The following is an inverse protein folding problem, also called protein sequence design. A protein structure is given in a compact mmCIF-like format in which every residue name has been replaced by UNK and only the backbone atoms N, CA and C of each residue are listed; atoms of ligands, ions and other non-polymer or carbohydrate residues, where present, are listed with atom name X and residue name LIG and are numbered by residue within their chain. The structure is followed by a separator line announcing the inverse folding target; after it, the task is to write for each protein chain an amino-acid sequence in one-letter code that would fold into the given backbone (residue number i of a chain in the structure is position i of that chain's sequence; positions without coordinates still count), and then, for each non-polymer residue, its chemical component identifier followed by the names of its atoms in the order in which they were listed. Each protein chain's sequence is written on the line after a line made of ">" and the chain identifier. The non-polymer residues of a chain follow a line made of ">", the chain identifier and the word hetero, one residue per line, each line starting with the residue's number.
data_IF_478751786077
#
_entry.id   IF_478751786077
#
_cell.length_a   1.000
_cell.length_b   1.000
_cell.length_c   1.000
_cell.angle_alpha   90.00
_cell.angle_beta   90.00
_cell.angle_gamma   90.00
#
_symmetry.space_group_name_H-M   'P 1'
#
loop_
_entity.id
_entity.type
_entity.pdbx_description
1 polymer ?
#
# COMPACT_ATOMS: atom_id res chain seq x y z
N UNK A 1 -27.80 2.27 -27.25
CA UNK A 1 -28.70 2.32 -25.89
C UNK A 1 -27.86 2.69 -25.02
N UNK A 2 -27.05 4.06 -24.41
CA UNK A 2 -26.34 4.58 -23.18
C UNK A 2 -26.84 4.20 -22.29
N UNK A 3 -25.87 3.73 -21.07
CA UNK A 3 -26.45 4.05 -19.82
C UNK A 3 -26.49 5.62 -19.22
N UNK A 4 -27.59 6.05 -18.38
CA UNK A 4 -27.66 6.72 -18.01
C UNK A 4 -26.53 6.94 -16.42
N UNK A 5 -25.86 8.12 -16.10
CA UNK A 5 -25.35 8.01 -14.91
C UNK A 5 -26.18 8.76 -13.75
N UNK A 6 -26.21 7.66 -13.03
CA UNK A 6 -26.70 8.55 -11.31
C UNK A 6 -26.34 9.78 -10.86
N UNK A 7 -26.66 10.55 -11.08
CA UNK A 7 -26.19 12.44 -10.49
C UNK A 7 -26.80 12.43 -9.25
N UNK A 8 -25.88 12.51 -8.35
CA UNK A 8 -26.21 13.23 -6.59
C UNK A 8 -26.31 14.40 -6.34
N UNK A 9 -27.41 15.13 -6.44
CA UNK A 9 -27.78 16.77 -6.66
C UNK A 9 -27.58 16.90 -5.24
N UNK A 10 -26.21 17.81 -4.42
CA UNK A 10 -26.07 18.63 -3.71
C UNK A 10 -27.34 19.97 -3.73
N UNK A 11 -27.90 19.88 -3.21
CA UNK A 11 -29.04 21.38 -2.98
C UNK A 11 -28.21 21.82 -1.41
N UNK A 12 -27.82 23.11 -2.29
CA UNK A 12 -27.56 23.86 -0.90
C UNK A 12 -28.15 25.16 -0.91
N UNK A 13 -29.20 25.13 0.06
CA UNK A 13 -30.24 26.20 0.45
C UNK A 13 -29.60 27.25 0.61
N UNK A 14 -29.51 28.76 -0.05
CA UNK A 14 -29.43 29.71 0.29
C UNK A 14 -30.67 30.77 -0.58
N UNK A 15 -31.02 31.77 0.49
CA UNK A 15 -32.19 32.69 0.07
C UNK A 15 -32.27 33.10 -1.54
N UNK A 16 -33.84 32.64 -2.00
CA UNK A 16 -34.32 33.44 -3.03
C UNK A 16 -34.08 33.56 -4.75
N UNK A 17 -33.35 32.30 -5.11
CA UNK A 17 -32.84 32.09 -6.42
C UNK A 17 -32.16 31.20 -6.91
N UNK A 18 -33.13 30.20 -6.95
CA UNK A 18 -32.63 28.63 -7.85
C UNK A 18 -31.88 28.63 -9.31
N UNK A 19 -30.67 29.02 -8.78
CA UNK A 19 -29.27 28.72 -9.89
C UNK A 19 -29.18 27.42 -9.70
N UNK A 20 -29.51 26.33 -10.31
CA UNK A 20 -29.02 25.16 -10.68
C UNK A 20 -27.71 25.01 -11.39
N UNK A 21 -26.57 25.38 -10.75
CA UNK A 21 -25.33 25.82 -11.38
C UNK A 21 -24.72 24.49 -11.30
N UNK A 22 -24.96 23.19 -12.24
CA UNK A 22 -24.12 22.06 -12.61
C UNK A 22 -22.62 22.83 -12.98
N UNK A 23 -21.87 22.50 -12.14
CA UNK A 23 -20.21 22.99 -12.51
C UNK A 23 -20.36 20.99 -12.83
N UNK A 24 -19.67 20.91 -14.52
CA UNK A 24 -19.14 19.57 -14.95
C UNK A 24 -18.49 19.44 -13.89
N UNK A 25 -18.64 17.87 -13.45
CA UNK A 25 -17.88 16.94 -12.81
C UNK A 25 -16.62 17.13 -13.93
N UNK A 26 -15.49 17.84 -13.55
CA UNK A 26 -14.00 17.39 -14.59
C UNK A 26 -13.97 15.84 -13.94
N UNK A 27 -14.48 14.92 -14.31
CA UNK A 27 -13.97 13.18 -13.81
C UNK A 27 -12.70 13.97 -14.98
N UNK A 28 -11.42 13.90 -13.90
CA UNK A 28 -10.06 13.67 -14.29
C UNK A 28 -10.13 12.69 -15.26
N UNK A 29 -9.60 12.33 -16.17
CA UNK A 29 -9.75 10.75 -16.61
C UNK A 29 -8.15 10.75 -16.36
N UNK A 30 -7.65 10.25 -15.59
CA UNK A 30 -6.59 9.75 -15.38
C UNK A 30 -5.80 9.05 -16.01
N UNK A 31 -6.50 8.12 -15.89
CA UNK A 31 -6.19 6.92 -16.51
C UNK A 31 -5.92 6.52 -18.20
N UNK A 32 -6.77 7.47 -18.82
CA UNK A 32 -6.85 7.24 -20.33
C UNK A 32 -5.63 7.96 -21.04
N UNK A 33 -4.80 8.78 -19.89
CA UNK A 33 -3.42 9.52 -20.56
C UNK A 33 -2.37 8.54 -21.77
N UNK A 34 -2.53 9.13 -22.77
CA UNK A 34 -1.91 8.35 -23.99
C UNK A 34 -0.28 7.95 -23.12
N UNK A 35 0.18 6.73 -23.28
CA UNK A 35 1.29 6.71 -23.46
C UNK A 35 2.62 7.69 -23.46
N UNK A 36 2.47 8.32 -24.16
CA UNK A 36 3.03 9.69 -24.75
C UNK A 36 3.41 10.88 -23.23
N UNK A 37 1.99 11.34 -22.91
CA UNK A 37 1.87 12.23 -21.69
C UNK A 37 2.69 11.31 -20.25
N UNK A 38 2.72 9.88 -19.81
CA UNK A 38 3.47 9.33 -19.21
C UNK A 38 5.26 9.34 -19.11
N UNK A 39 5.35 9.31 -20.81
CA UNK A 39 6.55 9.45 -21.26
C UNK A 39 6.98 10.67 -21.17
N UNK A 40 6.43 11.61 -21.45
CA UNK A 40 6.60 13.22 -21.25
C UNK A 40 6.76 13.48 -19.09
N UNK A 41 6.11 12.97 -19.08
CA UNK A 41 6.80 13.32 -17.59
C UNK A 41 8.07 12.78 -16.98
N UNK A 42 8.25 11.43 -17.24
CA UNK A 42 9.53 10.72 -17.01
C UNK A 42 10.80 11.45 -18.10
N UNK A 43 10.77 12.06 -18.94
CA UNK A 43 11.22 12.66 -19.77
C UNK A 43 11.71 14.30 -18.98
N UNK A 44 10.76 14.54 -18.43
CA UNK A 44 10.82 16.13 -17.93
C UNK A 44 11.31 15.94 -16.70
N UNK A 45 11.37 14.82 -16.25
CA UNK A 45 12.03 14.37 -14.60
C UNK A 45 13.05 14.23 -15.00
N UNK A 46 13.99 13.54 -15.85
CA UNK A 46 15.45 12.99 -16.77
C UNK A 46 15.67 14.71 -16.71
N UNK A 47 14.95 15.38 -17.79
CA UNK A 47 15.68 16.82 -18.26
C UNK A 47 16.05 17.36 -16.94
N UNK A 48 14.77 17.95 -16.01
CA UNK A 48 15.19 18.37 -14.91
C UNK A 48 16.14 17.94 -13.80
N UNK A 49 16.33 16.72 -13.65
CA UNK A 49 17.77 15.98 -12.98
C UNK A 49 18.96 16.48 -13.68
N UNK A 50 19.15 16.35 -14.87
CA UNK A 50 20.00 16.24 -15.80
C UNK A 50 20.45 17.85 -15.64
N UNK A 51 19.26 18.83 -15.57
CA UNK A 51 20.09 20.20 -15.57
C UNK A 51 20.09 20.99 -14.15
N UNK A 52 19.95 20.12 -13.48
CA UNK A 52 19.81 20.38 -11.35
C UNK A 52 21.65 19.72 -11.86
N UNK A 53 22.20 19.07 -12.06
CA UNK A 53 23.34 18.47 -12.05
C UNK A 53 24.49 19.84 -12.51
N UNK A 54 23.87 20.74 -13.55
CA UNK A 54 24.56 21.69 -13.94
C UNK A 54 24.98 22.48 -12.68
N UNK A 55 23.70 22.51 -11.61
CA UNK A 55 23.82 23.66 -10.82
C UNK A 55 24.30 23.25 -9.51
N UNK A 56 24.52 21.75 -9.03
CA UNK A 56 25.11 21.34 -7.93
C UNK A 56 26.31 20.41 -8.73
N UNK A 57 26.90 20.20 -7.46
CA UNK A 57 28.92 19.33 -7.23
C UNK A 57 27.86 18.57 -7.54
N UNK A 58 29.24 17.11 -8.46
CA UNK A 58 28.84 15.99 -8.75
C UNK A 58 28.68 15.49 -7.67
N UNK A 59 29.48 15.75 -6.57
CA UNK A 59 29.76 14.72 -5.60
C UNK A 59 27.88 15.18 -4.20
N UNK A 60 27.27 16.05 -5.09
CA UNK A 60 25.94 15.95 -4.11
C UNK A 60 24.65 15.55 -4.95
N UNK A 61 24.68 15.48 -6.84
CA UNK A 61 24.63 14.90 -7.15
C UNK A 61 25.14 14.11 -8.73
N UNK A 62 25.05 13.06 -8.36
CA UNK A 62 25.83 12.61 -9.72
C UNK A 62 24.79 12.40 -10.84
N UNK A 63 25.41 12.19 -11.97
CA UNK A 63 24.70 12.40 -13.28
C UNK A 63 23.62 10.91 -13.88
N UNK A 64 22.77 11.35 -13.68
CA UNK A 64 21.89 9.65 -14.53
C UNK A 64 22.98 8.82 -14.72
N UNK A 65 23.68 8.86 -15.99
CA UNK A 65 24.26 7.75 -16.37
C UNK A 65 25.44 7.27 -15.43
N UNK A 66 26.02 7.82 -14.72
CA UNK A 66 26.61 7.11 -13.39
C UNK A 66 25.80 6.14 -12.33
N UNK A 67 24.87 7.02 -12.41
CA UNK A 67 23.48 5.84 -11.31
C UNK A 67 23.58 4.49 -12.28
N UNK A 68 23.38 4.98 -13.42
CA UNK A 68 22.66 3.55 -14.16
C UNK A 68 23.72 2.65 -14.66
N UNK A 69 25.26 2.98 -14.99
CA UNK A 69 26.45 2.56 -14.75
C UNK A 69 26.44 1.56 -12.95
N UNK A 70 26.31 2.50 -12.48
CA UNK A 70 26.46 1.75 -10.98
C UNK A 70 25.71 1.12 -10.46
N UNK A 71 24.23 0.63 -10.85
CA UNK A 71 23.23 -0.14 -11.09
C UNK A 71 23.46 -1.49 -11.93
N UNK A 72 23.88 -0.80 -12.85
CA UNK A 72 24.32 -2.34 -13.88
C UNK A 72 25.60 -2.86 -13.19
N UNK A 73 26.87 -2.35 -12.34
CA UNK A 73 27.59 -2.90 -11.13
C UNK A 73 26.98 -4.18 -10.56
N UNK A 74 26.21 -3.67 -9.66
CA UNK A 74 25.60 -3.72 -7.76
C UNK A 74 25.02 -4.99 -8.61
N UNK A 75 23.66 -4.66 -9.52
CA UNK A 75 23.01 -5.51 -10.13
C UNK A 75 23.46 -7.30 -10.62
N UNK A 76 25.18 -6.68 -10.99
CA UNK A 76 25.98 -8.53 -11.20
C UNK A 76 26.42 -8.91 -9.95
N UNK A 77 26.59 -8.12 -8.96
CA UNK A 77 26.84 -8.28 -7.37
C UNK A 77 25.95 -8.68 -6.31
N UNK A 78 25.94 -8.17 -5.22
CA UNK A 78 25.44 -8.51 -4.25
C UNK A 78 23.80 -8.14 -4.27
N UNK A 79 23.48 -6.96 -5.16
CA UNK A 79 21.86 -6.17 -4.87
C UNK A 79 21.09 -7.26 -5.51
N UNK A 80 21.05 -8.37 -6.24
CA UNK A 80 19.74 -9.15 -6.20
C UNK A 80 19.38 -9.79 -4.79
N UNK A 81 20.46 -10.58 -3.98
CA UNK A 81 20.53 -10.73 -3.00
C UNK A 81 20.09 -9.93 -1.63
N UNK A 82 20.29 -8.86 -1.75
CA UNK A 82 19.42 -7.73 -0.70
C UNK A 82 18.30 -7.64 -1.09
N UNK A 83 17.96 -7.03 -2.38
CA UNK A 83 16.71 -7.00 -2.49
C UNK A 83 15.54 -8.12 -2.96
N UNK A 84 16.12 -9.11 -2.62
CA UNK A 84 15.06 -10.52 -2.37
C UNK A 84 14.91 -10.49 -0.99
N UNK A 85 16.08 -10.29 -0.34
CA UNK A 85 15.44 -10.72 1.49
C UNK A 85 14.82 -9.07 1.81
N UNK A 86 14.67 -8.52 1.27
CA UNK A 86 13.51 -7.26 1.51
C UNK A 86 12.15 -8.06 0.86
N UNK A 87 12.39 -8.28 -0.52
CA UNK A 87 10.59 -8.98 -0.85
C UNK A 87 10.49 -10.09 0.00
N UNK A 88 11.35 -10.90 0.50
CA UNK A 88 10.48 -11.84 1.61
C UNK A 88 10.34 -11.19 3.02
N UNK A 89 10.99 -10.58 3.59
CA UNK A 89 10.65 -9.48 4.42
C UNK A 89 9.13 -8.81 4.33
N UNK A 90 8.89 -8.05 3.20
CA UNK A 90 7.70 -7.80 2.89
C UNK A 90 6.34 -8.82 2.50
N UNK A 91 6.74 -10.27 2.26
CA UNK A 91 5.81 -10.77 1.98
C UNK A 91 5.78 -11.35 3.11
N UNK A 92 6.13 -12.27 3.85
CA UNK A 92 5.33 -12.75 5.32
C UNK A 92 5.18 -11.60 6.23
N UNK A 93 5.65 -10.24 6.27
CA UNK A 93 5.28 -9.18 7.48
C UNK A 93 3.62 -9.03 6.99
N UNK A 94 3.62 -8.45 4.89
CA UNK A 94 2.23 -8.39 5.09
C UNK A 94 1.52 -9.16 5.15
N UNK A 95 1.62 -10.61 4.47
CA UNK A 95 1.04 -11.98 4.41
C UNK A 95 0.34 -11.83 6.38
N UNK A 96 1.28 -12.00 6.72
CA UNK A 96 1.10 -11.90 8.77
C UNK A 96 0.03 -11.21 8.57
N UNK A 97 0.17 -9.86 8.83
CA UNK A 97 -0.32 -8.35 9.11
C UNK A 97 -1.99 -8.47 8.34
N UNK A 98 -2.42 -8.88 7.21
CA UNK A 98 -3.25 -9.35 6.36
C UNK A 98 -4.19 -10.49 6.88
N UNK A 99 -3.46 -11.48 7.48
CA UNK A 99 -4.11 -12.26 7.98
C UNK A 99 -5.05 -12.15 9.33
N UNK A 100 -3.95 -11.79 10.03
CA UNK A 100 -4.25 -11.12 11.78
C UNK A 100 -4.73 -9.58 11.57
N UNK A 101 -4.92 -9.15 11.35
CA UNK A 101 -6.21 -7.72 10.65
C UNK A 101 -6.79 -8.14 10.28
N UNK A 102 -6.89 -8.87 9.04
CA UNK A 102 -8.56 -9.11 8.86
C UNK A 102 -9.46 -10.06 10.00
N UNK A 103 -9.01 -11.14 10.62
CA UNK A 103 -8.98 -11.94 11.23
C UNK A 103 -9.63 -10.94 12.50
N UNK A 104 -8.94 -9.83 13.27
CA UNK A 104 -9.65 -8.80 14.09
C UNK A 104 -10.64 -8.18 13.65
N UNK A 105 -10.62 -7.62 12.35
CA UNK A 105 -11.85 -6.53 11.61
C UNK A 105 -12.99 -7.48 11.63
N UNK A 106 -13.24 -8.87 11.43
CA UNK A 106 -14.29 -9.59 11.02
C UNK A 106 -14.73 -9.97 12.00
N UNK A 107 -14.13 -9.90 13.48
CA UNK A 107 -14.35 -10.39 14.77
C UNK A 107 -15.08 -9.23 15.74
N UNK A 108 -14.56 -7.79 15.74
CA UNK A 108 -14.71 -6.55 15.17
C UNK A 108 -16.26 -6.02 14.95
N UNK A 109 -16.39 -6.27 13.09
CA UNK A 109 -17.39 -6.25 12.67
C UNK A 109 -18.64 -6.89 13.16
N UNK A 110 -18.61 -8.17 13.59
CA UNK A 110 -19.91 -9.32 14.59
C UNK A 110 -20.15 -8.83 15.53
N UNK A 111 -19.29 -8.64 16.52
CA UNK A 111 -19.17 -8.54 18.11
C UNK A 111 -19.00 -7.19 18.25
N UNK A 112 -20.37 -6.64 18.71
CA UNK A 112 -20.45 -4.90 19.42
C UNK A 112 -19.19 -4.86 21.07
N UNK A 113 -19.16 -5.68 21.40
CA UNK A 113 -18.08 -5.94 22.64
C UNK A 113 -16.73 -5.78 22.41
N UNK A 114 -16.11 -6.89 21.42
CA UNK A 114 -14.94 -6.84 21.16
C UNK A 114 -14.43 -5.61 20.41
N UNK A 115 -15.31 -4.93 19.38
CA UNK A 115 -15.47 -3.40 18.75
C UNK A 115 -14.94 -2.91 20.00
N UNK A 116 -16.26 -1.93 20.84
CA UNK A 116 -15.58 -1.57 22.10
C UNK A 116 -14.21 -1.78 22.80
N UNK A 117 -13.85 -2.92 23.27
CA UNK A 117 -12.76 -2.80 23.34
C UNK A 117 -11.54 -2.31 22.84
N UNK A 118 -11.63 -3.27 21.57
CA UNK A 118 -10.17 -3.15 20.61
C UNK A 118 -10.13 -1.83 19.71
N UNK A 119 -11.70 -0.77 19.68
CA UNK A 119 -11.80 -0.07 19.41
C UNK A 119 -10.61 1.37 19.27
N UNK A 120 -10.54 1.47 21.07
CA UNK A 120 -9.77 2.46 21.54
C UNK A 120 -8.15 2.07 21.37
N UNK A 121 -7.92 0.44 21.26
CA UNK A 121 -6.51 0.05 21.11
C UNK A 121 -6.28 0.55 20.39
N UNK A 122 -6.47 0.23 19.02
CA UNK A 122 -5.98 0.36 17.46
C UNK A 122 -6.40 1.75 17.16
N UNK A 123 -7.01 2.57 17.90
CA UNK A 123 -6.83 4.10 17.93
C UNK A 123 -5.18 4.74 18.60
N UNK A 124 -5.07 4.43 19.61
CA UNK A 124 -3.92 4.56 19.93
C UNK A 124 -2.57 3.66 19.12
N UNK A 125 -2.61 2.84 18.97
CA UNK A 125 -1.58 2.00 17.74
C UNK A 125 -1.24 2.78 16.65
N UNK A 126 -2.60 3.16 15.98
CA UNK A 126 -2.67 4.07 14.39
C UNK A 126 -2.14 5.34 14.92
N UNK A 127 -1.84 5.71 15.98
CA UNK A 127 -0.92 7.19 16.68
C UNK A 127 0.30 6.96 17.07
N UNK A 128 0.66 5.89 16.99
CA UNK A 128 2.17 5.34 17.23
C UNK A 128 3.09 5.73 16.41
N UNK A 129 4.01 6.45 16.34
CA UNK A 129 5.12 7.01 14.78
C UNK A 129 5.65 5.04 14.49
N UNK A 130 5.83 4.64 13.33
CA UNK A 130 5.94 3.24 13.26
C UNK A 130 7.72 3.39 13.40
N UNK A 131 8.65 4.54 13.56
CA UNK A 131 9.83 4.45 14.02
C UNK A 131 10.01 4.00 15.60
N UNK A 132 9.22 4.49 16.43
CA UNK A 132 9.24 4.17 18.02
C UNK A 132 8.95 2.35 18.10
N UNK A 133 7.66 2.08 17.44
CA UNK A 133 7.52 0.53 17.35
C UNK A 133 8.38 -0.28 16.65
N UNK A 134 9.21 0.21 16.15
CA UNK A 134 10.55 -0.62 15.25
C UNK A 134 11.33 -0.75 16.44
N UNK A 135 12.06 0.36 16.94
CA UNK A 135 12.96 0.72 18.33
C UNK A 135 12.32 -0.25 19.34
N UNK A 136 10.99 -0.44 19.73
CA UNK A 136 10.69 -0.74 21.19
C UNK A 136 10.86 -2.37 20.66
N UNK A 137 10.98 -2.77 19.41
CA UNK A 137 10.64 -4.51 18.87
C UNK A 137 11.95 -4.69 18.88
N UNK A 138 13.15 -4.14 18.70
CA UNK A 138 14.44 -4.06 18.83
C UNK A 138 15.10 -4.69 19.82
N UNK A 139 14.40 -3.45 20.45
CA UNK A 139 14.60 -3.74 22.20
C UNK A 139 14.17 -4.86 23.11
N UNK A 140 13.13 -5.59 22.62
CA UNK A 140 12.56 -6.46 23.19
C UNK A 140 12.64 -7.65 22.87
N UNK A 141 12.36 -7.92 21.62
CA UNK A 141 13.14 -9.06 20.44
C UNK A 141 14.53 -9.43 20.34
N UNK A 142 15.53 -8.09 20.12
CA UNK A 142 16.59 -7.86 19.54
C UNK A 142 16.55 -8.07 18.35
N UNK A 143 18.22 -7.95 17.55
CA UNK A 143 18.05 -7.54 16.60
C UNK A 143 18.28 -8.89 15.45
N UNK A 144 16.94 -8.99 15.32
CA UNK A 144 16.77 -10.48 14.76
C UNK A 144 15.62 -10.18 13.37
N UNK A 145 15.22 -11.24 12.71
CA UNK A 145 15.12 -11.20 11.82
C UNK A 145 12.83 -11.13 12.01
N UNK A 146 12.70 -12.09 13.34
CA UNK A 146 11.35 -12.38 14.20
C UNK A 146 10.82 -10.38 14.32
N UNK A 147 11.99 -10.00 15.01
CA UNK A 147 11.33 -8.26 15.32
C UNK A 147 11.37 -7.63 14.35
N UNK A 148 11.74 -7.41 13.16
CA UNK A 148 12.12 -6.55 12.71
C UNK A 148 10.06 -6.83 11.66
N UNK A 149 9.88 -8.52 11.33
CA UNK A 149 9.02 -8.90 10.83
C UNK A 149 7.58 -8.68 11.97
N UNK A 150 7.61 -8.39 13.18
CA UNK A 150 6.78 -8.26 14.24
C UNK A 150 6.40 -6.68 14.19
N UNK A 151 7.50 -5.84 14.17
CA UNK A 151 7.18 -4.48 13.91
C UNK A 151 6.59 -4.06 12.68
N UNK A 152 6.46 -4.89 11.75
CA UNK A 152 6.07 -4.17 10.53
C UNK A 152 4.38 -4.81 11.01
N UNK A 153 4.18 -5.67 11.39
CA UNK A 153 3.09 -6.57 11.54
C UNK A 153 1.92 -5.67 12.66
N UNK A 154 2.42 -5.07 13.73
CA UNK A 154 2.32 -4.11 14.82
C UNK A 154 1.90 -2.53 13.99
N UNK A 155 3.05 -2.35 13.12
CA UNK A 155 1.82 -1.37 12.48
C UNK A 155 0.85 -1.15 11.85
N UNK A 156 0.88 -2.64 10.69
CA UNK A 156 -0.02 -2.98 9.83
C UNK A 156 -1.08 -3.31 9.93
N UNK A 157 -1.28 -4.11 10.82
CA UNK A 157 -2.44 -5.22 11.31
C UNK A 157 -3.42 -3.95 11.77
N UNK A 158 -3.00 -3.13 12.49
CA UNK A 158 -4.46 -2.37 13.12
C UNK A 158 -5.51 -1.38 12.09
N UNK A 159 -4.32 -0.74 11.06
CA UNK A 159 -4.94 -0.42 9.69
C UNK A 159 -5.87 -1.28 8.85
N UNK A 160 -5.38 -2.70 8.64
CA UNK A 160 -6.21 -3.60 7.77
C UNK A 160 -7.33 -3.82 8.85
N UNK A 161 -7.30 -3.75 10.52
CA UNK A 161 -8.45 -4.57 11.31
C UNK A 161 -9.49 -3.34 11.33
N UNK A 162 -9.34 -1.68 11.30
CA UNK A 162 -10.56 -0.84 11.13
C UNK A 162 -10.95 -1.02 9.56
N UNK A 163 -10.17 -1.47 8.32
CA UNK A 163 -10.85 -1.21 7.36
C UNK A 163 -11.27 -2.48 6.81
N UNK A 164 -11.22 -3.76 7.72
CA UNK A 164 -12.26 -4.98 7.59
C UNK A 164 -13.12 -4.78 8.43
N UNK A 165 -12.77 -3.97 9.39
CA UNK A 165 -14.21 -4.13 10.34
C UNK A 165 -15.37 -2.92 9.87
N UNK A 166 -15.05 -1.96 8.96
CA UNK A 166 -16.22 -1.35 8.22
C UNK A 166 -16.74 -2.25 7.00
N UNK A 167 -15.88 -3.14 6.04
CA UNK A 167 -16.38 -4.44 5.33
C UNK A 167 -17.27 -4.89 5.70
N UNK A 168 -16.80 -5.31 6.89
CA UNK A 168 -17.93 -6.53 7.98
C UNK A 168 -19.16 -6.27 7.75
N UNK A 169 -19.33 -4.58 8.75
CA UNK A 169 -20.57 -3.80 8.88
C UNK A 169 -21.29 -3.31 7.82
N UNK A 170 -20.34 -3.18 6.87
CA UNK A 170 -21.33 -2.93 5.29
C UNK A 170 -22.28 -4.11 4.17
N UNK A 171 -21.56 -5.19 5.60
CA UNK A 171 -22.64 -6.64 4.54
C UNK A 171 -24.10 -6.43 4.76
N UNK A 172 -25.04 -6.39 3.68
CA UNK A 172 -26.42 -6.54 3.46
C UNK A 172 -27.29 -7.32 4.21
N UNK A 173 -27.93 -6.99 5.36
CA UNK A 173 -28.30 -8.41 6.07
C UNK A 173 -29.51 -8.88 5.34
N UNK A 174 -29.82 -8.30 4.03
CA UNK A 174 -31.32 -8.81 2.88
C UNK A 174 -30.32 -10.69 2.56
N UNK A 175 -28.86 -9.69 1.86
CA UNK A 175 -28.43 -11.24 1.30
C UNK A 175 -27.92 -12.16 2.21
N UNK A 176 -28.16 -11.76 3.89
CA UNK A 176 -28.21 -12.99 4.68
C UNK A 176 -29.07 -14.13 5.07
N UNK A 177 -29.87 -12.93 4.50
CA UNK A 177 -31.91 -13.34 4.86
C UNK A 177 -31.62 -14.65 3.87
N UNK A 178 -31.53 -13.95 2.62
CA UNK A 178 -31.40 -15.12 1.06
C UNK A 178 -31.02 -16.14 1.59
N UNK A 179 -29.53 -16.45 2.11
CA UNK A 179 -29.19 -17.92 2.41
C UNK A 179 -29.76 -18.40 3.70
N UNK A 180 -30.55 -17.80 4.76
CA UNK A 180 -31.29 -18.50 5.46
C UNK A 180 -32.07 -19.40 5.06
N UNK A 181 -33.15 -18.52 3.85
CA UNK A 181 -34.26 -19.17 3.27
C UNK A 181 -33.94 -20.56 2.58
N UNK A 182 -32.87 -20.16 1.47
CA UNK A 182 -31.91 -21.40 0.87
C UNK A 182 -31.57 -22.26 1.45
N UNK A 183 -31.58 -22.19 2.98
CA UNK A 183 -30.80 -23.08 3.75
C UNK A 183 -29.20 -23.41 3.58
N UNK A 184 -28.68 -22.53 3.04
CA UNK A 184 -26.80 -22.74 2.36
C UNK A 184 -26.09 -23.08 4.17
N UNK A 185 -25.68 -23.63 4.04
CA UNK A 185 -24.58 -24.45 4.85
C UNK A 185 -23.66 -23.36 4.96
N UNK A 186 -22.78 -23.25 6.74
CA UNK A 186 -22.18 -22.54 6.95
C UNK A 186 -20.82 -21.82 6.21
N UNK A 187 -20.40 -23.23 5.49
CA UNK A 187 -19.33 -22.64 4.20
C UNK A 187 -19.68 -21.94 3.07
N UNK A 188 -21.09 -22.51 2.75
CA UNK A 188 -21.37 -21.79 1.32
C UNK A 188 -21.80 -20.34 1.86
N UNK A 189 -22.50 -19.99 2.91
CA UNK A 189 -23.18 -18.48 3.19
C UNK A 189 -21.85 -17.62 3.05
N UNK A 190 -20.55 -18.35 3.86
CA UNK A 190 -19.24 -17.92 4.07
C UNK A 190 -18.85 -17.41 2.51
N UNK A 191 -18.90 -18.49 1.65
CA UNK A 191 -18.19 -18.48 0.05
C UNK A 191 -18.64 -17.44 -0.47
N UNK A 192 -19.93 -18.02 -0.73
CA UNK A 192 -21.08 -17.09 -1.83
C UNK A 192 -21.40 -15.68 -1.51
N UNK A 193 -21.35 -15.49 0.08
CA UNK A 193 -22.38 -14.48 0.29
C UNK A 193 -21.46 -13.26 0.87
N UNK A 194 -20.89 -13.71 2.06
CA UNK A 194 -19.97 -13.07 2.75
C UNK A 194 -18.34 -13.10 2.14
N UNK A 195 -18.02 -13.60 1.91
CA UNK A 195 -16.34 -13.24 1.08
C UNK A 195 -16.48 -12.54 -0.06
N UNK A 196 -17.75 -12.62 -0.85
CA UNK A 196 -17.63 -11.56 -2.60
C UNK A 196 -17.65 -9.66 -1.77
N UNK A 197 -18.53 -10.00 -0.91
CA UNK A 197 -19.37 -8.35 0.15
C UNK A 197 -17.64 -7.81 0.59
N UNK A 198 -16.89 -8.58 1.30
CA UNK A 198 -15.67 -8.24 2.08
C UNK A 198 -14.63 -8.09 0.57
N UNK A 199 -14.62 -8.28 0.13
CA UNK A 199 -13.98 -8.43 -1.02
C UNK A 199 -13.14 -7.23 -1.29
N UNK A 200 -14.05 -6.40 -1.77
CA UNK A 200 -13.84 -4.51 -2.25
C UNK A 200 -12.52 -4.09 -0.87
N UNK A 201 -12.94 -4.50 0.46
CA UNK A 201 -12.43 -3.63 1.22
C UNK A 201 -10.77 -4.18 1.56
N UNK A 202 -11.02 -5.94 1.64
CA UNK A 202 -9.51 -6.82 1.41
C UNK A 202 -8.62 -6.54 0.07
N UNK A 203 -9.17 -5.88 -0.62
CA UNK A 203 -8.73 -5.34 -2.09
C UNK A 203 -7.72 -3.43 -1.42
N UNK A 204 -8.90 -3.40 -0.90
CA UNK A 204 -8.53 -1.36 -0.32
C UNK A 204 -7.04 -1.83 0.86
N UNK A 205 -7.41 -2.83 1.14
CA UNK A 205 -6.59 -2.79 2.59
C UNK A 205 -5.28 -3.25 2.33
N UNK A 206 -5.09 -3.97 1.48
CA UNK A 206 -4.09 -4.71 0.46
C UNK A 206 -3.43 -3.71 -0.43
N UNK A 207 -4.33 -3.29 -0.66
CA UNK A 207 -3.33 -1.94 -1.49
C UNK A 207 -2.89 -0.71 -1.08
N UNK A 208 -3.49 -0.25 -0.28
CA UNK A 208 -3.15 0.90 1.19
C UNK A 208 -1.53 0.11 1.96
N UNK A 209 -1.77 -0.83 2.03
CA UNK A 209 -0.87 -1.31 2.83
C UNK A 209 0.29 -2.05 2.43
N UNK A 210 0.44 -2.54 1.27
CA UNK A 210 1.10 -2.92 0.46
C UNK A 210 2.20 -1.84 -0.02
N UNK A 211 1.55 -0.66 -0.26
CA UNK A 211 2.71 0.79 -0.29
C UNK A 211 3.03 1.60 0.46
N UNK A 212 2.80 1.05 1.88
CA UNK A 212 2.98 1.12 3.29
C UNK A 212 4.00 0.40 3.97
N UNK A 213 3.80 -1.37 3.70
CA UNK A 213 5.05 -1.99 4.02
C UNK A 213 6.18 -1.71 3.75
N UNK A 214 6.72 -1.31 2.69
CA UNK A 214 7.46 -1.83 1.87
C UNK A 214 8.28 -0.51 2.11
N UNK A 215 7.48 0.90 2.41
CA UNK A 215 8.45 1.80 3.33
C UNK A 215 8.83 1.61 4.82
N UNK A 216 7.89 1.01 5.31
CA UNK A 216 8.37 0.33 6.83
C UNK A 216 9.71 -0.54 6.85
N UNK A 217 9.57 -1.59 6.06
CA UNK A 217 10.64 -2.87 6.12
C UNK A 217 11.86 -1.90 5.84
N UNK A 218 12.03 -0.94 4.90
CA UNK A 218 12.93 0.01 4.57
C UNK A 218 13.62 0.56 5.38
N UNK A 219 12.74 1.19 6.25
CA UNK A 219 13.45 1.50 7.88
C UNK A 219 13.77 0.55 8.91
N UNK A 220 13.23 -0.43 8.65
CA UNK A 220 13.68 -1.79 10.16
C UNK A 220 14.89 -1.99 9.36
N UNK A 221 14.92 -2.40 8.29
CA UNK A 221 16.08 -2.93 7.53
C UNK A 221 17.65 -1.81 8.35
N UNK A 222 17.44 -0.10 7.48
CA UNK A 222 18.27 0.37 7.58
C UNK A 222 18.82 0.79 9.34
N UNK A 223 17.46 0.11 10.10
CA UNK A 223 17.88 0.87 11.85
C UNK A 223 19.12 -0.63 12.38
N UNK A 224 18.10 -1.70 11.88
CA UNK A 224 18.66 -3.09 12.74
C UNK A 224 18.68 -4.30 12.03
N UNK A 225 18.43 -4.42 10.77
CA UNK A 225 19.02 -5.70 10.15
C UNK A 225 20.31 -5.75 9.63
N UNK A 226 20.84 -6.43 9.11
CA UNK A 226 22.27 -6.84 8.83
C UNK A 226 22.63 -7.35 6.77
N UNK A 227 21.45 -7.63 6.02
CA UNK A 227 21.32 -7.94 5.01
C UNK A 227 20.10 -7.22 4.70
N UNK A 228 19.11 -6.87 3.38
CA UNK A 228 17.86 -6.10 2.44
C UNK A 228 18.86 -4.92 2.20
N UNK A 229 17.59 -4.20 1.54
CA UNK A 229 18.29 -2.92 0.49
C UNK A 229 18.18 -1.62 1.82
N UNK A 230 17.25 -1.86 2.62
CA UNK A 230 17.88 -0.63 4.10
C UNK A 230 18.68 -0.84 4.16
N UNK A 231 19.29 -1.93 4.64
CA UNK A 231 21.08 -2.15 5.04
C UNK A 231 21.83 -1.65 3.94
N UNK A 232 21.85 -1.43 3.00
CA UNK A 232 22.59 -1.30 1.95
C UNK A 232 22.75 0.13 1.87
N UNK A 233 21.18 0.46 1.52
CA UNK A 233 21.35 2.06 2.02
C UNK A 233 21.72 3.21 3.16
N UNK A 234 22.16 2.13 4.46
CA UNK A 234 22.86 2.75 6.14
C UNK A 234 24.22 2.58 5.32
N UNK A 235 24.78 1.68 4.94
CA UNK A 235 26.32 1.26 4.50
C UNK A 235 26.30 2.68 3.35
N UNK A 236 26.24 2.64 2.67
CA UNK A 236 26.47 3.52 1.64
C UNK A 236 26.17 5.03 1.91
N UNK A 237 25.14 5.10 2.56
CA UNK A 237 25.13 6.59 3.54
C UNK A 237 26.50 6.83 4.57
N UNK A 238 26.83 5.97 5.09
CA UNK A 238 27.72 6.24 5.62
C UNK A 238 29.36 6.16 5.11
N UNK A 239 29.13 5.61 3.94
CA UNK A 239 30.18 5.75 2.98
C UNK A 239 30.16 7.15 2.17
N UNK A 240 29.05 8.14 2.17
CA UNK A 240 28.73 9.09 1.36
C UNK A 240 28.34 8.92 0.04
N UNK A 241 28.25 7.33 -0.69
CA UNK A 241 28.28 7.07 -1.71
C UNK A 241 26.94 7.22 -2.24
N UNK A 242 26.33 8.71 -2.50
CA UNK A 242 25.50 8.85 -3.13
C UNK A 242 24.82 8.51 -4.53
N UNK A 243 25.78 8.09 -5.23
CA UNK A 243 25.70 7.28 -6.02
C UNK A 243 25.27 5.84 -6.67
N UNK A 244 25.44 5.10 -5.46
CA UNK A 244 25.29 3.77 -4.99
C UNK A 244 24.02 3.95 -4.34
N UNK A 245 23.33 5.05 -3.36
CA UNK A 245 22.53 5.25 -2.67
C UNK A 245 21.33 5.23 -3.82
N UNK A 246 21.23 6.26 -4.61
CA UNK A 246 20.68 6.11 -6.08
C UNK A 246 20.10 5.35 -6.94
N UNK A 247 21.14 4.48 -7.24
CA UNK A 247 21.36 3.20 -7.73
C UNK A 247 19.97 1.93 -7.05
N UNK A 248 20.30 1.95 -6.29
CA UNK A 248 19.62 1.01 -5.40
C UNK A 248 18.05 1.70 -4.83
N UNK A 249 17.71 2.81 -4.65
CA UNK A 249 16.39 3.35 -4.84
C UNK A 249 16.17 3.00 -6.37
N UNK A 250 16.62 3.48 -6.95
CA UNK A 250 16.12 2.97 -8.41
C UNK A 250 15.72 1.52 -8.45
N UNK A 251 16.65 0.58 -8.37
CA UNK A 251 16.53 -0.67 -8.53
C UNK A 251 15.08 -1.11 -7.75
N UNK A 252 14.99 -0.53 -6.37
CA UNK A 252 13.85 -0.85 -5.32
C UNK A 252 12.79 -0.26 -6.25
N UNK A 253 11.97 1.00 -6.51
CA UNK A 253 11.17 1.76 -7.41
C UNK A 253 10.78 0.91 -8.32
N UNK A 254 11.43 -0.06 -9.30
CA UNK A 254 11.49 -0.36 -10.35
C UNK A 254 10.96 -1.70 -10.39
N UNK A 255 11.37 -2.30 -9.06
CA UNK A 255 11.05 -3.37 -8.69
C UNK A 255 9.25 -3.40 -7.73
N UNK A 256 9.43 -2.25 -7.20
CA UNK A 256 7.95 -2.13 -6.51
C UNK A 256 7.01 -1.79 -7.40
N UNK A 257 7.19 -0.99 -8.86
CA UNK A 257 6.44 -0.63 -9.53
C UNK A 257 6.01 -1.81 -10.48
N UNK A 258 7.43 -2.60 -10.89
CA UNK A 258 6.81 -3.63 -11.95
C UNK A 258 6.08 -4.60 -10.25
N UNK A 259 6.08 -4.92 -9.43
CA UNK A 259 4.89 -5.81 -8.53
C UNK A 259 3.49 -5.51 -8.61
N UNK A 260 3.35 -3.64 -8.65
CA UNK A 260 2.21 -3.10 -8.33
C UNK A 260 1.84 -3.15 -9.65
N UNK A 261 2.52 -2.93 -10.82
CA UNK A 261 1.64 -3.34 -12.26
C UNK A 261 1.35 -4.58 -11.92
N UNK A 262 2.17 -5.46 -11.78
CA UNK A 262 1.62 -6.94 -12.62
C UNK A 262 0.74 -7.56 -11.33
N UNK A 263 0.78 -7.33 -10.31
CA UNK A 263 0.16 -8.35 -8.93
C UNK A 263 -1.17 -7.90 -8.47
N UNK A 264 -1.11 -6.20 -8.28
CA UNK A 264 -2.11 -5.55 -8.27
C UNK A 264 -3.05 -4.81 -9.07
N UNK A 265 -2.99 -4.30 -10.07
CA UNK A 265 -3.90 -4.09 -11.44
C UNK A 265 -4.78 -4.78 -11.85
N UNK A 266 -4.02 -6.42 -11.97
CA UNK A 266 -5.14 -7.05 -12.42
C UNK A 266 -5.80 -8.03 -11.51
N UNK A 267 -5.39 -7.71 -10.48
CA UNK A 267 -6.61 -8.31 -9.42
C UNK A 267 -7.83 -7.52 -8.90
N UNK A 268 -7.23 -6.16 -9.24
CA UNK A 268 -8.41 -5.01 -8.95
C UNK A 268 -9.16 -5.44 -10.56
N UNK A 269 -8.61 -5.31 -11.81
CA UNK A 269 -9.64 -5.66 -12.82
C UNK A 269 -10.10 -6.70 -13.36
N UNK A 270 -9.90 -8.08 -12.30
CA UNK A 270 -10.68 -9.01 -12.53
C UNK A 270 -11.73 -9.14 -11.34
N UNK A 271 -10.95 -8.30 -10.32
CA UNK A 271 -12.59 -8.47 -8.76
C UNK A 271 -13.52 -7.08 -8.78
N UNK A 272 -12.86 -6.04 -9.73
CA UNK A 272 -14.07 -4.91 -10.04
C UNK A 272 -14.82 -5.08 -10.93
N UNK A 273 -14.86 -6.37 -12.14
CA UNK A 273 -15.63 -6.68 -12.96
C UNK A 273 -17.02 -6.43 -12.96
N UNK A 274 -17.50 -7.12 -12.02
CA UNK A 274 -19.01 -7.41 -10.54
C UNK A 274 -19.05 -5.67 -10.62
N UNK A 275 -19.28 -4.84 -10.88
CA UNK A 275 -19.51 -3.31 -10.28
C UNK A 275 -19.61 -2.43 -11.17
N UNK A 276 -19.42 -3.22 -12.80
CA UNK A 276 -19.59 -2.45 -13.87
C UNK A 276 -21.18 -3.39 -15.12
N UNK A 277 -21.43 -4.08 -14.16
CA UNK A 277 -22.06 -4.70 -15.13
C UNK A 277 -23.69 -5.00 -14.08
#
# INVERSE_FOLDING_TARGET
>A
MSPVPSTHCQQTFSGSDTDVHCLPEDTVRWYQLPFFKRLTSVVLLLISWQLAVAVFTPALLPAPSEVFIRLAEEWQGTMPLHLSQTLIRVAIAFSAAMILGTALGLAMGHNRKVDAWTDSLLTLMLNVPALVTIILCFIWFGLNETAAIIAVILNKAPNVAVTLREGARAIDPKLMDVARVYRLGRLRTFRKVYLPQITPYLIAAARGGLALVWKIVLVVELIGCSDGVGFQLSSYFQLFDITAILAYTLAFVTVVYGIEALVLRPLENRLSGWRKS
#
